data_IF_257776370261
#
_entry.id   IF_257776370261
#
_cell.length_a   1.000
_cell.length_b   1.000
_cell.length_c   1.000
_cell.angle_alpha   90.00
_cell.angle_beta   90.00
_cell.angle_gamma   90.00
#
_symmetry.space_group_name_H-M   'P 1'
#
loop_
_entity.id
_entity.type
_entity.pdbx_description
1 polymer ?
#
# COMPACT_ATOMS: atom_id res chain seq x y z
N UNK A 1 5.18 -49.53 40.55
CA UNK A 1 4.65 -47.91 39.76
C UNK A 1 3.23 -48.32 39.34
N UNK A 2 2.17 -47.33 40.08
CA UNK A 2 0.68 -47.48 39.98
C UNK A 2 0.35 -46.57 38.42
N UNK A 3 -0.59 -47.57 37.66
CA UNK A 3 -0.90 -47.35 36.19
C UNK A 3 -1.50 -46.09 36.44
N UNK A 4 -1.72 -44.69 36.16
CA UNK A 4 -2.95 -44.13 36.07
C UNK A 4 -3.61 -43.40 34.69
N UNK A 5 -4.78 -44.45 34.87
CA UNK A 5 -5.57 -44.36 33.14
C UNK A 5 -6.75 -43.29 33.50
N UNK A 6 -6.48 -42.34 32.31
CA UNK A 6 -7.06 -41.02 32.67
C UNK A 6 -8.03 -41.47 31.48
N UNK A 7 -9.84 -41.40 32.14
CA UNK A 7 -10.96 -41.25 31.30
C UNK A 7 -11.03 -40.14 30.51
N UNK A 8 -11.49 -39.94 29.17
CA UNK A 8 -11.71 -39.07 29.16
C UNK A 8 -12.81 -38.92 27.77
N UNK A 9 -14.10 -38.47 28.36
CA UNK A 9 -15.39 -38.36 27.42
C UNK A 9 -15.53 -37.60 26.65
N UNK A 10 -16.18 -38.47 25.95
CA UNK A 10 -16.13 -37.75 24.04
C UNK A 10 -18.04 -37.54 24.37
N UNK A 11 -17.95 -36.32 24.24
CA UNK A 11 -19.64 -35.14 24.43
C UNK A 11 -20.52 -35.73 22.93
N UNK A 12 -19.72 -36.24 22.01
CA UNK A 12 -20.00 -36.19 20.88
C UNK A 12 -20.95 -37.75 19.97
N UNK A 13 -20.36 -38.58 21.40
CA UNK A 13 -20.42 -39.65 20.77
C UNK A 13 -20.78 -40.66 21.91
N UNK A 14 -20.61 -40.14 23.29
CA UNK A 14 -20.85 -41.32 24.86
C UNK A 14 -19.80 -41.46 25.12
N UNK A 15 -18.61 -41.91 24.09
CA UNK A 15 -17.71 -42.87 24.26
C UNK A 15 -16.75 -42.45 25.28
N UNK A 16 -16.15 -43.77 26.52
CA UNK A 16 -15.01 -43.02 27.40
C UNK A 16 -13.98 -44.08 26.47
N UNK A 17 -13.18 -42.68 26.28
CA UNK A 17 -11.25 -43.42 25.92
C UNK A 17 -10.79 -43.24 26.93
N UNK A 18 -9.80 -44.46 27.03
CA UNK A 18 -9.29 -45.05 28.33
C UNK A 18 -7.57 -44.88 27.79
N UNK A 19 -6.84 -43.51 27.72
CA UNK A 19 -5.65 -43.56 27.48
C UNK A 19 -4.81 -44.04 28.38
N UNK A 20 -3.75 -44.34 28.39
CA UNK A 20 -2.72 -45.13 28.71
C UNK A 20 -1.55 -44.02 29.02
N UNK A 21 -0.99 -43.81 30.05
CA UNK A 21 -0.55 -42.62 29.86
C UNK A 21 0.69 -43.06 30.35
N UNK A 22 1.54 -43.93 29.19
CA UNK A 22 3.22 -43.68 28.67
C UNK A 22 3.74 -42.99 27.95
N UNK A 23 4.55 -42.02 28.56
CA UNK A 23 5.37 -41.15 27.90
C UNK A 23 4.82 -39.44 28.14
N UNK A 24 5.93 -38.77 28.22
CA UNK A 24 5.82 -37.21 28.18
C UNK A 24 5.76 -37.07 26.76
N UNK A 25 6.14 -37.62 25.30
CA UNK A 25 5.67 -37.35 24.18
C UNK A 25 4.24 -37.08 24.15
N UNK A 26 3.48 -38.16 24.73
CA UNK A 26 1.95 -38.78 24.50
C UNK A 26 0.52 -37.47 25.02
N UNK A 27 1.67 -36.69 26.24
CA UNK A 27 1.15 -35.73 27.04
C UNK A 27 0.80 -34.44 25.94
N UNK A 28 2.08 -34.01 25.22
CA UNK A 28 3.01 -33.05 24.39
C UNK A 28 1.97 -33.21 23.06
N UNK A 29 1.64 -34.50 22.84
CA UNK A 29 0.91 -34.52 21.38
C UNK A 29 -0.64 -34.04 21.93
N UNK A 30 -1.34 -35.01 23.12
CA UNK A 30 -2.24 -34.53 23.75
C UNK A 30 -2.82 -32.97 23.67
N UNK A 31 -1.52 -32.18 24.25
CA UNK A 31 -1.49 -31.11 24.67
C UNK A 31 -1.71 -29.92 22.82
N UNK A 32 -0.88 -30.38 22.02
CA UNK A 32 -0.98 -30.05 21.01
C UNK A 32 -2.17 -30.11 20.44
N UNK A 33 -2.97 -31.34 20.18
CA UNK A 33 -4.56 -31.35 19.28
C UNK A 33 -5.30 -30.67 20.04
N UNK A 34 -5.27 -30.39 21.63
CA UNK A 34 -6.57 -29.98 21.87
C UNK A 34 -6.19 -28.36 21.87
N UNK A 35 -4.81 -27.70 21.43
CA UNK A 35 -4.91 -26.17 21.58
C UNK A 35 -4.93 -25.99 19.93
N UNK A 36 -4.98 -27.59 18.78
CA UNK A 36 -5.65 -26.94 17.18
C UNK A 36 -6.75 -27.08 17.60
N UNK A 37 -7.63 -27.79 18.49
CA UNK A 37 -8.51 -27.72 18.36
C UNK A 37 -9.49 -26.44 19.23
N UNK A 38 -9.12 -25.77 20.09
CA UNK A 38 -9.71 -24.56 20.65
C UNK A 38 -9.45 -23.61 19.86
N UNK A 39 -8.41 -23.44 19.06
CA UNK A 39 -7.86 -22.41 18.06
C UNK A 39 -9.17 -22.98 16.98
N UNK A 40 -9.14 -24.01 16.04
CA UNK A 40 -10.66 -23.81 15.38
C UNK A 40 -11.85 -23.35 15.88
N UNK A 41 -11.97 -24.18 17.20
CA UNK A 41 -13.67 -23.63 17.84
C UNK A 41 -13.86 -22.09 17.79
N UNK A 42 -12.63 -21.13 18.13
CA UNK A 42 -12.28 -19.73 18.05
C UNK A 42 -12.83 -19.63 16.84
N UNK A 43 -12.02 -20.04 16.06
CA UNK A 43 -12.18 -19.89 14.35
C UNK A 43 -13.52 -19.85 13.81
N UNK A 44 -14.03 -20.93 14.29
CA UNK A 44 -15.90 -20.99 13.99
C UNK A 44 -16.76 -20.36 14.52
N UNK A 45 -16.12 -19.25 15.60
CA UNK A 45 -17.19 -18.51 16.12
C UNK A 45 -16.74 -16.94 15.79
N UNK A 46 -16.09 -17.06 14.64
CA UNK A 46 -15.73 -15.67 13.77
C UNK A 46 -17.15 -15.53 12.69
N UNK A 47 -17.12 -14.46 11.56
CA UNK A 47 -17.80 -14.60 10.76
C UNK A 47 -17.61 -15.36 9.38
N UNK A 48 -18.14 -15.95 8.92
CA UNK A 48 -18.17 -16.92 7.63
C UNK A 48 -17.91 -16.17 6.27
N UNK A 49 -18.62 -14.70 6.32
CA UNK A 49 -18.07 -13.69 5.29
C UNK A 49 -16.60 -13.00 5.15
N UNK A 50 -15.82 -13.17 6.53
CA UNK A 50 -14.60 -12.78 6.57
C UNK A 50 -13.36 -13.86 5.69
N UNK A 51 -14.00 -15.28 5.16
CA UNK A 51 -12.95 -16.56 5.31
C UNK A 51 -12.78 -16.19 4.35
N UNK A 52 -10.81 -16.54 4.16
CA UNK A 52 -10.38 -16.70 3.21
C UNK A 52 -9.87 -17.85 2.45
N UNK A 53 -10.12 -19.08 1.67
CA UNK A 53 -9.63 -20.14 1.71
C UNK A 53 -8.55 -20.43 0.88
N UNK A 54 -7.61 -18.96 0.54
CA UNK A 54 -6.27 -19.29 0.34
C UNK A 54 -5.09 -18.86 1.38
N UNK A 55 -5.62 -18.14 2.44
CA UNK A 55 -5.26 -17.83 3.78
C UNK A 55 -5.27 -18.49 4.91
N UNK A 56 -6.47 -18.60 5.02
CA UNK A 56 -6.85 -19.43 6.64
C UNK A 56 -6.24 -20.72 6.33
N UNK A 57 -5.38 -21.15 7.58
CA UNK A 57 -5.36 -22.81 7.39
C UNK A 57 -5.95 -23.83 8.08
N UNK A 58 -7.42 -23.08 8.91
CA UNK A 58 -8.68 -23.98 8.87
C UNK A 58 -9.12 -24.21 7.47
N UNK A 59 -9.61 -25.31 6.70
CA UNK A 59 -9.97 -25.80 5.85
C UNK A 59 -11.62 -25.62 6.36
N UNK A 60 -12.34 -24.98 6.07
CA UNK A 60 -13.56 -24.92 6.12
C UNK A 60 -14.61 -25.38 5.17
N UNK A 61 -15.58 -26.34 5.02
CA UNK A 61 -16.38 -26.98 3.68
C UNK A 61 -17.38 -26.12 3.31
N UNK A 62 -17.98 -25.56 4.43
CA UNK A 62 -19.46 -25.07 4.52
C UNK A 62 -19.56 -23.49 5.70
N UNK A 63 -20.78 -22.94 5.43
CA UNK A 63 -21.25 -22.12 6.17
C UNK A 63 -22.13 -22.32 7.50
N UNK A 64 -22.36 -23.70 7.83
CA UNK A 64 -23.12 -24.78 8.50
C UNK A 64 -22.33 -24.71 9.30
N UNK A 65 -20.59 -24.98 9.34
CA UNK A 65 -19.36 -25.26 10.26
C UNK A 65 -19.28 -23.96 11.19
N UNK A 66 -19.73 -23.04 10.99
CA UNK A 66 -20.08 -21.67 12.00
C UNK A 66 -20.80 -21.80 12.94
N UNK A 67 -20.45 -21.22 13.93
CA UNK A 67 -20.96 -21.55 15.39
C UNK A 67 -21.78 -20.42 15.41
N UNK A 68 -23.23 -20.41 15.77
CA UNK A 68 -24.23 -19.48 16.60
C UNK A 68 -24.94 -19.53 17.70
N UNK A 69 -25.18 -18.42 18.11
CA UNK A 69 -26.04 -18.11 19.43
C UNK A 69 -27.55 -18.37 18.83
N UNK A 70 -28.09 -18.92 19.76
CA UNK A 70 -29.26 -18.61 19.86
C UNK A 70 -30.52 -19.00 20.69
N UNK A 71 -30.58 -18.51 22.03
CA UNK A 71 -31.36 -18.87 23.21
C UNK A 71 -30.58 -19.27 24.20
N UNK A 72 -29.05 -18.27 24.26
CA UNK A 72 -27.53 -19.24 24.91
C UNK A 72 -27.68 -20.78 24.42
N UNK A 73 -27.92 -21.25 23.68
CA UNK A 73 -27.28 -22.19 23.16
C UNK A 73 -26.42 -21.62 21.94
N UNK A 74 -25.35 -22.24 21.78
CA UNK A 74 -24.18 -22.66 21.21
C UNK A 74 -23.82 -23.36 20.11
N UNK A 75 -24.53 -23.68 18.97
CA UNK A 75 -24.00 -24.83 18.03
C UNK A 75 -23.76 -24.52 16.42
N UNK A 76 -23.35 -25.66 15.87
CA UNK A 76 -22.88 -24.74 14.51
C UNK A 76 -24.69 -24.09 13.71
N UNK A 77 -24.12 -24.20 12.83
CA UNK A 77 -25.09 -23.40 12.27
C UNK A 77 -26.02 -24.36 11.47
N UNK A 78 -25.49 -25.42 10.58
CA UNK A 78 -25.93 -26.56 10.08
C UNK A 78 -27.26 -27.56 11.07
N UNK A 79 -26.90 -27.43 12.44
CA UNK A 79 -27.14 -28.38 13.58
C UNK A 79 -28.39 -27.54 13.81
N UNK A 80 -28.68 -26.32 13.90
CA UNK A 80 -29.84 -25.40 14.00
C UNK A 80 -31.29 -25.76 12.68
N UNK A 81 -30.31 -25.59 11.54
CA UNK A 81 -30.69 -26.26 10.33
C UNK A 81 -31.77 -27.37 9.87
N UNK A 82 -30.90 -28.15 10.27
CA UNK A 82 -31.33 -29.80 10.14
C UNK A 82 -31.79 -30.31 10.80
N UNK A 83 -31.89 -29.72 12.69
CA UNK A 83 -32.18 -30.32 13.42
C UNK A 83 -33.81 -30.53 13.59
N UNK A 84 -34.79 -31.64 13.89
CA UNK A 84 -36.49 -31.51 14.04
C UNK A 84 -36.59 -30.85 15.33
N UNK A 85 -35.42 -30.56 16.39
CA UNK A 85 -36.42 -29.82 17.46
C UNK A 85 -36.41 -28.26 17.42
N UNK A 86 -36.04 -27.77 16.53
CA UNK A 86 -36.76 -26.28 15.46
C UNK A 86 -37.79 -26.38 14.85
N UNK A 87 -38.76 -25.50 15.41
CA UNK A 87 -39.83 -25.58 14.04
C UNK A 87 -39.74 -24.33 12.92
N UNK A 88 -40.59 -24.24 12.05
CA UNK A 88 -39.96 -23.49 10.38
C UNK A 88 -39.63 -22.29 10.67
N UNK A 89 -40.66 -21.94 12.55
CA UNK A 89 -40.78 -20.11 12.56
C UNK A 89 -39.35 -19.68 13.41
N UNK A 90 -38.80 -20.81 13.88
CA UNK A 90 -37.55 -20.88 14.97
C UNK A 90 -36.47 -20.54 13.75
N UNK A 91 -36.28 -21.61 12.92
CA UNK A 91 -35.18 -21.86 11.91
C UNK A 91 -35.43 -20.78 11.53
N UNK A 92 -36.35 -20.14 10.38
CA UNK A 92 -36.56 -18.34 9.71
C UNK A 92 -35.92 -17.73 11.13
N UNK A 93 -35.79 -17.68 12.39
CA UNK A 93 -35.58 -16.39 13.18
C UNK A 93 -34.14 -16.52 13.23
N UNK A 94 -33.65 -17.86 13.45
CA UNK A 94 -32.46 -18.02 13.90
C UNK A 94 -31.55 -17.72 12.37
N UNK A 95 -32.28 -18.45 10.86
CA UNK A 95 -31.32 -17.67 9.91
C UNK A 95 -31.01 -16.25 9.81
N UNK A 96 -32.54 -15.56 10.19
CA UNK A 96 -32.51 -13.74 9.93
C UNK A 96 -31.49 -13.14 11.16
N UNK A 97 -31.33 -13.74 12.55
CA UNK A 97 -30.27 -13.37 13.18
C UNK A 97 -29.11 -13.30 13.27
N UNK A 98 -28.51 -14.71 12.85
CA UNK A 98 -26.93 -14.95 12.51
C UNK A 98 -27.31 -14.12 11.08
N UNK A 99 -27.77 -14.19 10.21
CA UNK A 99 -27.02 -13.14 8.90
C UNK A 99 -27.57 -11.92 9.27
N UNK A 100 -28.42 -11.13 9.78
CA UNK A 100 -28.31 -9.71 10.68
C UNK A 100 -26.89 -9.89 11.13
N UNK A 101 -26.46 -10.22 12.33
CA UNK A 101 -25.30 -10.68 12.89
C UNK A 101 -24.01 -10.43 12.28
N UNK A 102 -23.43 -11.46 11.07
CA UNK A 102 -22.80 -11.69 10.71
C UNK A 102 -22.35 -10.62 9.62
N UNK A 103 -23.81 -10.19 8.95
CA UNK A 103 -23.41 -8.88 7.98
C UNK A 103 -23.03 -7.34 8.90
N UNK A 104 -23.74 -7.42 10.14
CA UNK A 104 -23.53 -6.27 11.03
C UNK A 104 -21.73 -6.05 11.49
N UNK A 105 -21.10 -7.11 11.73
CA UNK A 105 -19.99 -7.58 12.41
C UNK A 105 -18.99 -7.46 10.94
N UNK A 106 -19.04 -7.99 9.98
CA UNK A 106 -18.80 -7.72 8.38
C UNK A 106 -18.37 -6.12 8.07
N UNK A 107 -19.68 -5.46 8.32
CA UNK A 107 -19.73 -3.86 8.04
C UNK A 107 -18.91 -3.39 9.00
N UNK A 108 -19.18 -3.82 10.37
CA UNK A 108 -17.80 -3.07 11.64
C UNK A 108 -16.23 -3.11 11.01
N UNK A 109 -15.96 -4.50 11.10
CA UNK A 109 -14.41 -5.07 10.76
C UNK A 109 -14.19 -4.27 9.44
N UNK A 110 -15.07 -3.94 8.38
CA UNK A 110 -14.70 -3.68 6.99
C UNK A 110 -14.65 -2.25 7.48
N UNK A 111 -15.27 -1.62 8.16
CA UNK A 111 -15.20 0.49 8.43
C UNK A 111 -14.32 0.51 8.94
N UNK A 112 -14.06 -0.64 9.70
CA UNK A 112 -12.35 -0.06 11.32
C UNK A 112 -10.90 -0.02 10.36
N UNK A 113 -10.66 -1.61 9.21
CA UNK A 113 -9.82 -1.64 8.42
C UNK A 113 -9.78 -0.61 6.95
N UNK A 114 -11.07 -0.27 6.74
CA UNK A 114 -10.65 1.09 6.03
C UNK A 114 -10.67 2.70 6.83
N UNK A 115 -11.05 2.36 7.74
CA UNK A 115 -11.17 3.84 8.42
C UNK A 115 -9.25 3.93 8.73
N UNK A 116 -8.37 3.00 9.11
CA UNK A 116 -7.79 3.19 9.76
C UNK A 116 -6.35 3.01 8.25
N UNK A 117 -6.64 2.41 7.23
CA UNK A 117 -5.86 2.43 6.37
C UNK A 117 -6.07 4.07 5.76
N UNK A 118 -7.20 4.63 5.66
CA UNK A 118 -7.52 5.16 4.53
C UNK A 118 -7.05 6.94 5.72
N UNK A 119 -6.88 6.80 7.09
CA UNK A 119 -6.21 7.90 7.70
C UNK A 119 -4.58 7.34 7.41
N UNK A 120 -4.08 6.74 7.01
CA UNK A 120 -2.91 6.24 6.85
C UNK A 120 -2.50 6.79 5.65
N UNK A 121 -3.07 6.26 4.43
CA UNK A 121 -3.60 7.11 3.39
C UNK A 121 -3.69 8.82 3.31
N UNK A 122 -4.24 9.22 4.01
CA UNK A 122 -4.18 10.81 4.35
C UNK A 122 -2.95 11.05 5.07
N UNK A 123 -2.27 10.64 6.18
CA UNK A 123 -1.36 10.94 6.41
C UNK A 123 -0.25 11.12 5.58
N UNK A 124 -0.51 10.12 4.64
CA UNK A 124 1.06 9.75 3.42
C UNK A 124 0.86 10.87 2.12
N UNK A 125 -0.14 11.38 2.24
CA UNK A 125 -0.79 12.95 1.04
C UNK A 125 0.08 13.73 1.14
N UNK A 126 0.76 14.09 2.35
CA UNK A 126 1.42 15.30 3.05
C UNK A 126 2.92 15.22 2.15
N UNK A 127 3.37 14.32 0.93
CA UNK A 127 4.32 14.42 -0.04
C UNK A 127 4.04 15.27 -1.13
N UNK A 128 3.75 16.55 -1.01
CA UNK A 128 3.73 17.64 -1.84
C UNK A 128 5.13 18.08 -2.18
N UNK A 129 5.77 16.74 -3.20
CA UNK A 129 6.55 16.82 -3.92
C UNK A 129 6.58 17.78 -5.52
N UNK A 130 6.83 18.61 -5.24
CA UNK A 130 6.79 20.07 -6.26
C UNK A 130 7.74 19.38 -7.49
N UNK A 131 7.11 19.19 -8.71
CA UNK A 131 7.77 19.49 -9.78
C UNK A 131 8.85 20.56 -10.09
N UNK A 132 9.97 20.64 -10.99
CA UNK A 132 10.26 21.99 -11.16
C UNK A 132 9.67 22.78 -12.21
N UNK A 133 9.68 23.76 -11.97
CA UNK A 133 9.05 24.75 -12.84
C UNK A 133 9.94 24.93 -14.63
N UNK A 134 8.70 25.13 -15.45
CA UNK A 134 8.89 25.02 -16.84
C UNK A 134 10.22 26.50 -16.82
N UNK A 135 9.38 27.30 -16.21
CA UNK A 135 10.31 28.69 -15.96
C UNK A 135 11.28 28.86 -15.76
N UNK A 136 11.69 28.09 -14.41
CA UNK A 136 12.86 28.00 -13.89
C UNK A 136 13.80 27.28 -14.64
N UNK A 137 13.20 26.38 -15.44
CA UNK A 137 14.25 25.39 -16.50
C UNK A 137 14.80 26.03 -17.56
N UNK A 138 14.28 27.03 -18.13
CA UNK A 138 14.52 28.03 -19.52
C UNK A 138 15.18 29.02 -19.22
N UNK A 139 15.31 29.56 -17.33
CA UNK A 139 15.88 30.71 -16.94
C UNK A 139 17.71 29.90 -16.51
N UNK A 140 17.97 28.42 -16.26
CA UNK A 140 18.56 28.09 -15.98
C UNK A 140 19.51 27.62 -17.12
N UNK A 141 18.58 27.14 -17.83
CA UNK A 141 19.22 26.93 -19.51
C UNK A 141 19.61 28.29 -20.43
N UNK A 142 19.15 29.13 -20.55
CA UNK A 142 19.41 30.80 -20.46
C UNK A 142 21.25 30.58 -20.50
N UNK A 143 21.02 30.77 -18.40
CA UNK A 143 22.34 30.88 -17.57
C UNK A 143 23.57 30.26 -17.92
N UNK A 144 23.11 28.64 -18.65
CA UNK A 144 24.27 27.44 -19.14
C UNK A 144 24.39 28.13 -20.43
N UNK A 145 24.01 29.02 -21.11
CA UNK A 145 24.12 28.99 -22.27
C UNK A 145 25.05 30.66 -22.71
N UNK A 146 25.27 31.12 -21.50
CA UNK A 146 25.32 32.47 -21.52
C UNK A 146 26.80 32.17 -21.02
N UNK A 147 26.87 30.98 -20.13
CA UNK A 147 28.21 30.49 -19.68
C UNK A 147 28.95 30.03 -20.73
N UNK A 148 28.52 29.42 -21.45
CA UNK A 148 29.17 28.43 -22.54
C UNK A 148 29.44 29.61 -23.74
N UNK A 149 28.66 30.01 -24.13
CA UNK A 149 29.21 31.73 -24.82
C UNK A 149 30.40 32.08 -24.37
N UNK A 150 30.43 32.84 -23.05
CA UNK A 150 31.54 33.64 -22.70
C UNK A 150 32.83 32.67 -22.02
N UNK A 151 32.49 31.36 -22.07
CA UNK A 151 34.22 30.84 -21.81
C UNK A 151 34.86 30.13 -22.91
N UNK A 152 33.78 30.32 -24.42
CA UNK A 152 34.37 30.05 -25.55
C UNK A 152 34.62 31.14 -26.87
N UNK A 153 34.89 32.25 -25.93
CA UNK A 153 35.22 33.56 -26.37
C UNK A 153 36.14 33.32 -27.68
N UNK A 154 37.01 32.61 -27.62
CA UNK A 154 37.57 32.19 -29.24
C UNK A 154 36.71 31.52 -30.21
N UNK A 155 35.38 30.96 -29.98
CA UNK A 155 35.00 30.68 -31.18
C UNK A 155 34.05 31.52 -32.41
N UNK A 156 33.92 30.69 -33.08
CA UNK A 156 32.98 31.95 -34.70
C UNK A 156 32.02 32.20 -34.28
N UNK A 157 31.10 31.92 -33.40
CA UNK A 157 30.25 33.02 -32.34
C UNK A 157 30.79 34.16 -32.32
N UNK A 158 32.17 34.64 -31.43
CA UNK A 158 32.62 35.96 -30.97
C UNK A 158 33.14 36.38 -32.04
N UNK A 159 34.23 35.72 -33.30
CA UNK A 159 35.01 35.67 -34.47
C UNK A 159 33.56 36.95 -34.99
N UNK A 160 32.47 37.17 -35.56
CA UNK A 160 31.46 38.06 -36.52
C UNK A 160 31.08 38.73 -35.02
N UNK A 161 31.20 38.48 -34.01
CA UNK A 161 30.47 39.64 -32.93
C UNK A 161 32.11 40.80 -32.90
N UNK A 162 33.50 40.57 -32.99
CA UNK A 162 34.20 41.07 -32.34
C UNK A 162 34.51 42.00 -33.75
N UNK A 163 33.50 42.15 -34.83
CA UNK A 163 33.50 43.29 -36.17
C UNK A 163 32.65 44.36 -35.34
N UNK A 164 31.80 44.49 -34.15
CA UNK A 164 30.81 45.32 -33.99
C UNK A 164 32.42 46.10 -32.63
N UNK A 165 31.81 47.26 -32.52
CA UNK A 165 32.74 48.18 -31.19
C UNK A 165 32.77 47.37 -29.76
N UNK A 166 31.19 47.08 -29.25
CA UNK A 166 31.22 46.80 -28.45
C UNK A 166 31.69 44.91 -28.48
N UNK A 167 31.67 44.60 -29.47
CA UNK A 167 31.87 43.16 -29.50
C UNK A 167 33.39 42.81 -29.03
N UNK A 168 34.02 44.10 -30.11
CA UNK A 168 36.00 43.94 -29.84
C UNK A 168 36.00 44.27 -28.15
N UNK A 169 35.13 44.82 -27.62
CA UNK A 169 35.80 45.70 -26.01
C UNK A 169 35.18 44.37 -25.45
N UNK A 170 34.43 43.74 -25.55
CA UNK A 170 33.35 43.17 -24.49
C UNK A 170 34.21 41.00 -24.40
N UNK A 171 35.06 41.40 -25.91
CA UNK A 171 35.82 40.00 -25.98
C UNK A 171 36.97 40.09 -25.33
N UNK A 172 37.81 41.56 -25.36
CA UNK A 172 39.14 41.77 -24.96
C UNK A 172 39.14 41.98 -23.31
N UNK A 173 37.95 42.22 -22.70
CA UNK A 173 37.79 42.29 -21.39
C UNK A 173 37.57 40.72 -20.94
N UNK A 174 37.08 40.17 -21.67
CA UNK A 174 36.89 38.23 -21.06
C UNK A 174 38.16 37.71 -21.36
N UNK A 175 39.09 38.11 -22.69
CA UNK A 175 40.18 37.70 -22.32
C UNK A 175 40.84 37.74 -21.83
N UNK A 176 41.16 38.60 -20.98
CA UNK A 176 42.05 39.79 -19.91
C UNK A 176 41.46 38.52 -18.60
N UNK A 177 40.62 38.00 -18.15
CA UNK A 177 39.83 37.43 -17.62
C UNK A 177 40.43 35.88 -17.49
N UNK A 178 40.17 35.51 -18.46
CA UNK A 178 40.00 33.92 -18.97
C UNK A 178 41.71 33.62 -19.01
N UNK A 179 42.97 34.71 -19.41
CA UNK A 179 44.03 34.37 -19.13
C UNK A 179 44.49 34.37 -17.61
N UNK A 180 43.46 34.90 -17.23
CA UNK A 180 43.90 34.37 -15.48
C UNK A 180 43.14 33.05 -15.26
N UNK A 181 44.08 31.86 -15.34
CA UNK A 181 44.28 30.62 -14.57
C UNK A 181 43.08 30.17 -14.02
N UNK A 182 42.39 30.18 -12.79
CA UNK A 182 41.87 30.14 -11.76
C UNK A 182 40.67 30.44 -12.50
N UNK A 183 40.51 31.76 -13.05
CA UNK A 183 39.02 32.10 -13.82
C UNK A 183 38.39 30.99 -14.58
N UNK A 184 39.13 30.72 -15.46
CA UNK A 184 38.97 29.90 -16.18
C UNK A 184 38.35 28.48 -16.02
N UNK A 185 39.26 28.19 -14.52
CA UNK A 185 38.66 26.70 -14.03
C UNK A 185 37.40 26.67 -13.49
N UNK A 186 37.35 27.73 -12.74
CA UNK A 186 35.77 28.01 -12.06
C UNK A 186 35.12 27.71 -13.12
N UNK A 187 34.78 28.69 -14.44
CA UNK A 187 34.03 28.74 -15.54
C UNK A 187 33.76 27.39 -16.19
N UNK A 188 34.81 26.37 -16.40
CA UNK A 188 34.52 25.20 -16.74
C UNK A 188 34.05 23.94 -15.93
N UNK A 189 34.51 24.19 -14.70
CA UNK A 189 33.42 23.53 -13.26
C UNK A 189 31.88 23.42 -13.21
N UNK A 190 31.85 25.51 -13.59
CA UNK A 190 30.55 25.71 -13.70
C UNK A 190 29.59 25.51 -14.67
N UNK A 191 30.37 24.74 -16.22
CA UNK A 191 29.73 24.63 -16.91
C UNK A 191 29.41 22.55 -16.65
N UNK A 192 30.36 22.13 -16.06
CA UNK A 192 30.05 20.70 -16.31
C UNK A 192 28.75 20.61 -14.64
N UNK A 193 28.80 21.58 -13.99
CA UNK A 193 27.59 21.24 -12.64
C UNK A 193 26.23 21.65 -13.34
N UNK A 194 26.40 22.69 -14.65
CA UNK A 194 25.26 22.82 -14.90
C UNK A 194 24.56 21.72 -15.66
N UNK A 195 25.38 20.77 -16.44
CA UNK A 195 25.36 19.53 -17.35
C UNK A 195 24.68 18.73 -16.11
N UNK A 196 24.99 18.49 -15.08
CA UNK A 196 24.98 17.42 -13.64
C UNK A 196 23.63 17.87 -13.43
N UNK A 197 23.69 19.19 -12.96
CA UNK A 197 21.76 19.88 -12.80
C UNK A 197 20.85 19.22 -13.86
N UNK A 198 21.37 19.57 -15.00
CA UNK A 198 20.04 19.05 -15.74
C UNK A 198 19.83 17.93 -16.04
N UNK A 199 20.98 16.75 -16.09
CA UNK A 199 20.40 15.54 -15.79
C UNK A 199 19.86 15.15 -14.34
N UNK A 200 19.98 15.44 -13.25
CA UNK A 200 19.51 15.27 -12.08
C UNK A 200 18.46 16.06 -11.80
N UNK A 201 18.09 17.52 -12.30
CA UNK A 201 16.47 17.86 -12.60
C UNK A 201 15.69 17.51 -13.89
N UNK A 202 15.97 16.24 -14.53
CA UNK A 202 15.52 15.73 -15.30
C UNK A 202 14.78 14.39 -14.87
N UNK A 203 16.12 13.38 -14.65
CA UNK A 203 15.78 12.31 -13.60
C UNK A 203 15.11 12.88 -12.06
N UNK A 204 15.08 13.66 -11.77
CA UNK A 204 14.06 14.19 -10.60
C UNK A 204 12.91 14.48 -10.88
N UNK A 205 12.01 15.51 -11.73
CA UNK A 205 11.27 14.70 -12.34
C UNK A 205 10.66 14.01 -13.11
N UNK A 206 11.14 12.97 -13.67
CA UNK A 206 10.47 11.77 -14.26
C UNK A 206 10.14 10.84 -12.64
N UNK A 207 10.74 10.55 -12.03
CA UNK A 207 10.93 9.93 -10.53
C UNK A 207 9.61 10.77 -9.84
N UNK A 208 9.55 11.82 -10.03
CA UNK A 208 8.50 12.69 -9.32
C UNK A 208 6.92 12.23 -10.14
N UNK A 209 6.66 12.44 -11.41
CA UNK A 209 5.90 12.23 -12.41
C UNK A 209 5.20 10.78 -12.20
N UNK A 210 6.18 9.72 -12.58
CA UNK A 210 6.04 8.17 -12.28
C UNK A 210 5.37 8.13 -10.85
N UNK A 211 5.70 8.89 -9.80
CA UNK A 211 5.72 8.82 -8.40
C UNK A 211 3.86 9.34 -8.16
N UNK A 212 3.77 10.32 -8.48
CA UNK A 212 2.08 10.65 -8.49
C UNK A 212 1.46 9.83 -9.43
N UNK A 213 1.59 9.48 -10.80
CA UNK A 213 0.89 8.45 -11.69
C UNK A 213 0.41 7.42 -11.34
N UNK A 214 1.45 6.75 -10.37
CA UNK A 214 1.57 5.50 -9.39
C UNK A 214 0.40 5.64 -8.35
N UNK A 215 0.46 6.77 -7.59
CA UNK A 215 -0.25 7.34 -6.16
C UNK A 215 -1.21 7.04 -6.76
N UNK A 216 -1.88 7.92 -7.59
CA UNK A 216 -3.28 8.21 -8.51
C UNK A 216 -3.73 6.85 -8.72
N UNK A 217 -3.01 5.43 -9.16
CA UNK A 217 -3.61 4.39 -9.68
C UNK A 217 -3.70 3.81 -8.70
N UNK A 218 -2.92 3.75 -7.83
CA UNK A 218 -3.09 2.66 -6.81
C UNK A 218 -4.21 2.89 -5.68
N UNK A 219 -4.88 4.65 -5.53
CA UNK A 219 -5.69 5.38 -5.13
C UNK A 219 -7.09 4.60 -5.72
N UNK A 220 -6.68 4.62 -6.91
CA UNK A 220 -8.18 4.34 -7.94
C UNK A 220 -8.42 2.85 -7.34
N UNK A 221 -7.38 1.99 -7.39
CA UNK A 221 -7.58 0.78 -7.17
C UNK A 221 -8.00 0.36 -5.62
N UNK A 222 -7.41 0.95 -4.60
CA UNK A 222 -7.93 1.44 -3.74
C UNK A 222 -9.36 1.38 -2.91
N UNK A 223 -9.95 2.50 -4.00
CA UNK A 223 -11.21 2.86 -4.13
C UNK A 223 -12.01 1.50 -4.97
N UNK A 224 -11.40 0.74 -5.97
CA UNK A 224 -12.65 -0.02 -6.66
C UNK A 224 -12.02 -1.21 -5.93
N UNK A 225 -11.51 -1.43 -5.17
CA UNK A 225 -11.18 -2.80 -4.41
C UNK A 225 -12.56 -2.70 -3.48
N UNK A 226 -12.65 -1.93 -2.62
CA UNK A 226 -13.58 -1.21 -1.74
C UNK A 226 -15.02 -1.21 -1.67
N UNK A 227 -15.11 -0.84 -3.13
CA UNK A 227 -16.76 -1.24 -3.87
C UNK A 227 -16.85 -2.42 -4.16
N UNK A 228 -16.34 -2.87 -4.58
CA UNK A 228 -16.37 -4.51 -5.15
C UNK A 228 -16.53 -5.03 -3.65
N UNK A 229 -15.95 -5.30 -2.55
CA UNK A 229 -15.65 -6.05 -1.78
C UNK A 229 -16.96 -5.55 -1.03
N UNK A 230 -17.90 -4.52 -1.08
CA UNK A 230 -18.92 -4.48 -0.63
C UNK A 230 -19.99 -5.09 -1.58
N UNK A 231 -20.00 -4.86 -2.87
CA UNK A 231 -21.19 -5.78 -3.72
C UNK A 231 -21.35 -6.86 -3.61
N UNK A 232 -19.78 -7.38 -3.53
CA UNK A 232 -19.75 -8.81 -3.16
C UNK A 232 -20.02 -9.49 -1.93
N UNK A 233 -20.03 -9.28 -0.94
CA UNK A 233 -20.36 -9.27 0.33
C UNK A 233 -21.93 -9.24 0.42
N UNK A 234 -22.39 -7.93 -0.12
CA UNK A 234 -24.04 -8.01 -0.53
C UNK A 234 -24.85 -8.94 -1.32
N UNK A 235 -24.10 -9.36 -2.28
CA UNK A 235 -24.08 -10.32 -3.22
C UNK A 235 -24.49 -11.43 -2.59
N UNK A 236 -23.16 -12.50 -2.20
CA UNK A 236 -23.40 -13.46 -1.56
C UNK A 236 -23.79 -13.68 -0.60
N UNK A 237 -23.86 -12.69 0.60
CA UNK A 237 -24.74 -12.76 1.85
C UNK A 237 -26.37 -12.87 1.29
N UNK A 238 -26.35 -12.52 0.17
CA UNK A 238 -28.50 -12.33 -0.02
C UNK A 238 -28.77 -13.24 -0.99
N UNK A 239 -27.23 -13.71 -1.35
CA UNK A 239 -27.57 -15.50 -2.14
C UNK A 239 -28.18 -16.82 -1.18
N UNK A 240 -26.98 -16.86 -0.33
CA UNK A 240 -26.81 -17.76 1.25
C UNK A 240 -28.00 -17.60 1.60
N UNK A 241 -28.38 -16.04 2.24
CA UNK A 241 -29.83 -15.84 3.47
C UNK A 241 -31.22 -17.05 2.39
N UNK A 242 -30.89 -16.33 0.93
CA UNK A 242 -32.36 -16.33 0.26
C UNK A 242 -32.04 -17.96 0.07
N UNK A 243 -31.26 -18.88 -0.52
CA UNK A 243 -30.66 -20.10 -0.25
C UNK A 243 -31.26 -20.82 0.92
N UNK A 244 -31.24 -20.68 2.04
CA UNK A 244 -31.83 -21.13 3.13
C UNK A 244 -32.89 -20.88 3.74
N UNK A 245 -33.56 -19.85 3.49
CA UNK A 245 -34.88 -19.32 3.69
C UNK A 245 -35.87 -20.52 2.31
N UNK A 246 -35.75 -20.68 1.34
CA UNK A 246 -35.80 -21.01 0.36
C UNK A 246 -36.43 -22.72 0.88
N UNK A 247 -35.02 -23.16 1.11
CA UNK A 247 -35.30 -24.70 1.35
C UNK A 247 -36.50 -24.76 3.10
N UNK A 248 -35.82 -23.77 3.81
CA UNK A 248 -36.56 -24.07 5.09
C UNK A 248 -38.44 -23.13 5.07
N UNK A 249 -38.27 -22.51 3.76
CA UNK A 249 -40.21 -22.13 3.56
C UNK A 249 -40.73 -23.44 2.49
N UNK A 250 -40.00 -24.75 1.64
CA UNK A 250 -40.35 -25.21 1.00
C UNK A 250 -40.39 -26.77 1.95
N UNK A 251 -40.45 -26.62 3.17
CA UNK A 251 -40.48 -27.70 3.92
C UNK A 251 -39.31 -28.90 3.86
N UNK A 252 -38.69 -28.51 3.18
CA UNK A 252 -37.39 -29.28 3.38
C UNK A 252 -36.48 -29.20 4.28
N UNK A 253 -36.63 -30.54 5.00
CA UNK A 253 -35.31 -30.87 6.14
C UNK A 253 -34.26 -31.30 6.14
N UNK A 254 -34.23 -31.99 4.88
CA UNK A 254 -32.45 -32.39 4.26
C UNK A 254 -32.04 -31.58 3.07
N UNK A 255 -31.21 -30.76 3.28
CA UNK A 255 -30.70 -29.97 1.99
C UNK A 255 -29.05 -29.75 2.03
N UNK A 256 -28.45 -29.37 0.81
CA UNK A 256 -26.70 -29.49 1.16
C UNK A 256 -26.30 -28.10 1.79
N UNK A 257 -25.37 -27.94 2.60
CA UNK A 257 -24.73 -26.85 3.09
C UNK A 257 -24.15 -25.92 2.35
N UNK A 258 -24.46 -24.71 2.18
CA UNK A 258 -23.36 -23.96 1.22
C UNK A 258 -22.40 -24.03 1.10
N UNK A 259 -21.61 -24.18 0.27
CA UNK A 259 -20.18 -24.51 0.43
C UNK A 259 -19.30 -22.99 0.92
N UNK A 260 -18.45 -22.80 1.92
CA UNK A 260 -18.08 -22.01 1.93
C UNK A 260 -17.23 -20.56 0.92
N UNK A 261 -17.01 -21.43 0.20
CA UNK A 261 -16.25 -20.89 -1.57
C UNK A 261 -17.37 -19.85 -1.97
N UNK A 262 -18.47 -20.49 -2.11
CA UNK A 262 -19.84 -19.50 -2.60
C UNK A 262 -20.59 -18.29 -1.42
N UNK A 263 -20.36 -18.79 -0.24
CA UNK A 263 -20.77 -17.98 0.96
C UNK A 263 -20.01 -16.54 1.04
N UNK A 264 -18.52 -17.22 1.16
CA UNK A 264 -17.32 -16.36 1.35
C UNK A 264 -17.14 -14.86 0.18
N UNK A 265 -16.91 -13.86 -0.02
CA UNK A 265 -16.45 -13.17 -0.64
C UNK A 265 -14.62 -13.84 -1.14
N UNK A 266 -13.79 -14.73 -0.96
CA UNK A 266 -12.68 -15.21 -1.27
C UNK A 266 -11.36 -14.27 -1.12
N UNK A 267 -11.30 -14.18 -2.72
CA UNK A 267 -9.90 -13.48 -2.89
C UNK A 267 -9.54 -12.13 -2.50
N UNK A 268 -11.13 -11.66 -2.53
CA UNK A 268 -11.35 -10.25 -2.67
C UNK A 268 -11.62 -10.11 -0.93
N UNK A 269 -10.65 -10.26 -0.43
CA UNK A 269 -10.97 -9.97 1.04
C UNK A 269 -10.33 -8.50 1.78
N UNK A 270 -10.70 -8.61 3.37
CA UNK A 270 -10.23 -7.55 3.75
C UNK A 270 -8.81 -7.64 3.82
N UNK A 271 -7.75 -8.64 3.84
CA UNK A 271 -6.72 -8.32 4.17
C UNK A 271 -6.02 -8.27 2.54
N UNK A 272 -6.67 -8.60 1.22
CA UNK A 272 -5.65 -7.98 0.45
C UNK A 272 -6.36 -6.48 0.33
N UNK A 273 -7.25 -5.84 0.53
CA UNK A 273 -7.04 -4.18 0.50
C UNK A 273 -6.55 -3.71 1.79
N UNK A 274 -6.03 -4.79 2.54
CA UNK A 274 -4.69 -4.10 3.87
C UNK A 274 -3.61 -4.35 3.19
N UNK A 275 -3.06 -5.40 2.20
CA UNK A 275 -2.07 -5.22 1.43
C UNK A 275 -1.25 -4.11 0.48
N UNK A 276 -2.73 -4.01 0.05
CA UNK A 276 -2.26 -2.98 -1.09
C UNK A 276 -2.65 -2.22 -0.37
N UNK A 277 -3.03 -1.71 0.07
CA UNK A 277 -2.96 0.01 1.52
C UNK A 277 -1.74 0.25 1.60
N UNK A 278 -1.51 -0.93 2.39
CA UNK A 278 -0.06 -0.73 3.39
C UNK A 278 1.39 -0.89 2.24
N UNK A 279 1.23 -1.43 0.90
CA UNK A 279 2.10 -1.27 0.25
C UNK A 279 2.07 0.21 -0.20
N UNK A 280 1.11 1.20 -0.47
CA UNK A 280 0.86 2.54 -0.74
C UNK A 280 1.88 3.34 0.40
N UNK A 281 1.63 3.23 1.50
CA UNK A 281 2.19 3.56 2.76
C UNK A 281 3.30 3.23 2.58
N UNK A 282 3.95 2.13 2.89
CA UNK A 282 5.43 1.67 2.61
C UNK A 282 5.84 2.81 1.72
N UNK A 283 5.76 2.55 0.32
CA UNK A 283 6.22 3.46 -1.01
C UNK A 283 6.46 4.25 -1.09
N UNK A 284 5.24 5.08 -0.60
CA UNK A 284 5.15 6.47 -0.18
C UNK A 284 6.27 6.99 1.45
N UNK A 285 6.16 6.13 2.38
CA UNK A 285 7.23 6.38 3.50
C UNK A 285 8.70 6.30 3.02
N UNK A 286 9.13 5.31 2.09
CA UNK A 286 10.29 5.49 1.72
C UNK A 286 10.37 6.70 0.77
N UNK A 287 9.50 7.17 0.34
CA UNK A 287 9.45 8.61 -0.98
C UNK A 287 9.28 9.88 0.32
N UNK A 288 8.61 10.05 1.45
CA UNK A 288 8.65 10.69 2.11
C UNK A 288 10.05 11.05 3.39
N UNK A 289 11.13 9.84 3.76
CA UNK A 289 12.30 9.62 4.16
C UNK A 289 13.12 10.18 3.16
N UNK A 290 13.20 9.61 2.00
CA UNK A 290 14.24 10.40 0.62
C UNK A 290 14.03 11.84 0.62
N UNK A 291 12.63 12.35 0.75
CA UNK A 291 12.30 13.71 0.60
C UNK A 291 13.29 14.86 0.44
N UNK A 292 13.88 14.63 1.61
CA UNK A 292 14.77 15.58 2.63
C UNK A 292 16.21 15.81 1.17
N UNK A 293 16.48 14.32 1.22
CA UNK A 293 18.04 14.04 0.03
C UNK A 293 17.48 14.89 -1.29
N UNK A 294 16.41 14.06 -1.72
CA UNK A 294 16.33 14.86 -3.52
C UNK A 294 15.91 16.28 -3.21
N UNK A 295 15.42 16.52 -1.98
CA UNK A 295 15.08 18.53 -2.03
C UNK A 295 16.31 19.05 -1.55
N UNK A 296 17.64 18.42 -1.15
CA UNK A 296 18.85 19.42 -0.38
C UNK A 296 19.51 18.92 -1.71
N UNK A 297 19.61 17.78 -2.70
CA UNK A 297 20.55 17.66 -3.80
C UNK A 297 20.04 18.44 -4.89
N UNK A 298 18.98 19.06 -4.67
CA UNK A 298 18.60 19.81 -5.86
C UNK A 298 18.59 21.19 -5.81
N UNK A 299 18.71 21.78 -4.25
CA UNK A 299 19.23 22.82 -3.89
C UNK A 299 20.68 23.16 -4.04
N UNK A 300 21.27 22.28 -3.48
CA UNK A 300 22.70 21.98 -3.81
C UNK A 300 23.31 22.34 -4.95
N UNK A 301 22.86 21.74 -6.06
CA UNK A 301 23.16 21.98 -7.26
C UNK A 301 22.68 23.04 -8.11
N UNK A 302 21.61 23.26 -7.97
CA UNK A 302 20.71 24.33 -8.70
C UNK A 302 22.19 26.15 -7.82
N UNK A 303 22.59 26.23 -6.14
CA UNK A 303 22.92 26.80 -5.87
C UNK A 303 24.65 27.03 -6.57
N UNK A 304 25.23 25.86 -6.55
CA UNK A 304 26.31 25.91 -7.21
C UNK A 304 26.83 25.97 -8.32
N UNK A 305 25.60 25.48 -9.22
CA UNK A 305 25.70 26.23 -10.68
C UNK A 305 25.38 27.43 -10.83
N UNK A 306 24.35 28.31 -9.78
CA UNK A 306 24.01 29.77 -10.57
C UNK A 306 24.85 30.79 -9.73
N UNK A 307 25.54 29.83 -8.78
CA UNK A 307 27.07 31.00 -7.96
C UNK A 307 28.25 30.59 -8.89
N UNK A 308 28.44 29.90 -9.85
CA UNK A 308 29.60 29.68 -10.83
C UNK A 308 29.19 30.81 -11.89
N UNK A 309 28.14 30.73 -12.27
CA UNK A 309 27.55 31.91 -13.22
C UNK A 309 27.41 33.20 -12.65
N UNK A 310 27.09 33.75 -11.22
CA UNK A 310 27.21 34.89 -10.46
C UNK A 310 28.48 35.09 -10.43
N UNK A 311 29.37 34.21 -10.11
CA UNK A 311 31.00 34.59 -10.05
C UNK A 311 31.69 34.79 -11.27
N UNK A 312 31.80 34.36 -12.51
CA UNK A 312 32.26 34.56 -13.56
C UNK A 312 31.56 35.84 -14.57
N UNK A 313 30.31 35.97 -14.18
CA UNK A 313 29.38 37.30 -14.57
C UNK A 313 30.16 38.36 -13.97
N UNK A 314 30.38 38.67 -12.67
CA UNK A 314 30.72 39.59 -11.27
C UNK A 314 32.59 39.69 -11.81
N UNK A 315 33.22 38.76 -11.86
CA UNK A 315 34.77 38.95 -12.99
C UNK A 315 34.32 39.99 -13.77
N UNK A 316 33.28 39.63 -14.60
CA UNK A 316 33.40 40.24 -16.21
C UNK A 316 33.38 41.59 -15.85
N UNK A 317 32.44 42.02 -14.90
CA UNK A 317 31.42 43.40 -14.73
C UNK A 317 32.88 44.38 -13.63
N UNK A 318 33.63 43.82 -12.59
CA UNK A 318 34.59 43.99 -11.99
C UNK A 318 35.49 44.34 -13.02
N UNK A 319 36.12 43.64 -14.16
CA UNK A 319 36.55 43.95 -15.52
C UNK A 319 36.71 44.99 -16.01
N UNK A 320 35.24 45.06 -16.44
CA UNK A 320 34.80 45.83 -16.98
C UNK A 320 35.00 47.52 -16.43
N UNK A 321 34.53 47.28 -15.09
CA UNK A 321 34.70 49.10 -14.60
C UNK A 321 36.23 49.63 -14.18
N UNK A 322 37.34 48.82 -13.68
CA UNK A 322 38.36 48.72 -13.12
C UNK A 322 39.54 49.07 -14.34
N UNK A 323 39.51 48.12 -15.98
CA UNK A 323 39.80 47.98 -17.13
C UNK A 323 39.84 49.06 -17.76
#
# INVERSE_FOLDING_TARGET
>A
MAERKIKVYNEINGSVTTIEENNAQTKTEVDKILGDKYQRLLFLKSNPFLYNHEMDKDKVKSIEEYIVIYKKRENSFGEFIHSTDFNKAEKIRIIKKSFKFWNKDYNKQRKENVNKNSNALKAVEVAKIRSFNLLKRILLFASFLVLLIIINYESRLWSSFKDTNFGFYLNDKIGKIFNTSWVFYIGLIGVYLFVITFFYLATYNEIIKSYKNHYKESLKMVKKTKASLKREQKKKSKTTYGYYLKNIKNGRLIFPGVKITEAAPGVLNLDFYNQVSNEIVQRTGKMKKNKWFFVTCRYLLLALSLFSFAFVIGALIFQMIIG
#
